data_IF_684651752372
#
_entry.id   IF_684651752372
#
_cell.length_a   1.000
_cell.length_b   1.000
_cell.length_c   1.000
_cell.angle_alpha   90.00
_cell.angle_beta   90.00
_cell.angle_gamma   90.00
#
_symmetry.space_group_name_H-M   'P 1'
#
loop_
_entity.id
_entity.type
_entity.pdbx_description
1 polymer ?
#
# COMPACT_ATOMS: atom_id res chain seq x y z
N UNK A 1 10.29 7.79 36.61
CA UNK A 1 8.79 7.76 36.21
C UNK A 1 8.43 7.88 35.08
N UNK A 2 7.35 7.06 35.11
CA UNK A 2 6.27 7.04 33.70
C UNK A 2 5.49 7.55 33.57
N UNK A 3 5.12 8.86 32.98
CA UNK A 3 4.13 10.30 33.04
C UNK A 3 3.51 9.86 31.29
N UNK A 4 2.23 10.21 31.22
CA UNK A 4 2.06 10.53 29.89
C UNK A 4 2.83 11.58 29.25
N UNK A 5 3.19 12.76 29.46
CA UNK A 5 4.26 13.40 28.87
C UNK A 5 5.24 12.52 28.39
N UNK A 6 6.20 11.96 29.48
CA UNK A 6 7.16 10.89 28.79
C UNK A 6 6.64 9.83 27.56
N UNK A 7 5.50 9.54 28.25
CA UNK A 7 5.29 8.10 27.24
C UNK A 7 5.09 8.68 25.51
N UNK A 8 4.24 10.34 25.30
CA UNK A 8 4.15 10.83 24.39
C UNK A 8 5.58 11.37 23.66
N UNK A 9 6.03 11.97 24.86
CA UNK A 9 7.09 12.72 24.08
C UNK A 9 8.58 12.02 24.46
N UNK A 10 8.81 11.21 24.90
CA UNK A 10 9.97 10.52 24.85
C UNK A 10 9.93 9.94 23.34
N UNK A 11 10.94 10.04 22.63
CA UNK A 11 11.11 9.40 21.49
C UNK A 11 12.28 8.13 21.45
N UNK A 12 11.87 6.60 20.71
CA UNK A 12 12.93 6.28 20.15
C UNK A 12 13.64 6.70 18.39
N UNK A 13 14.59 6.54 18.19
CA UNK A 13 15.33 7.17 16.92
C UNK A 13 16.01 5.33 17.14
N UNK A 14 15.79 4.94 15.80
CA UNK A 14 16.74 3.59 15.55
C UNK A 14 17.65 4.18 13.86
N UNK A 15 18.93 4.01 13.72
CA UNK A 15 19.50 4.00 12.98
C UNK A 15 20.28 2.75 12.23
N UNK A 16 20.76 2.71 10.56
CA UNK A 16 20.76 1.18 9.93
C UNK A 16 22.76 1.81 9.56
N UNK A 17 23.22 0.98 9.72
CA UNK A 17 24.76 0.97 8.89
C UNK A 17 25.08 2.43 8.64
N UNK A 18 24.96 3.38 9.61
CA UNK A 18 25.79 4.94 9.66
C UNK A 18 24.88 5.56 8.97
N UNK A 19 23.74 5.42 8.47
CA UNK A 19 22.34 5.95 7.96
C UNK A 19 22.53 7.45 8.79
N UNK A 20 22.54 8.68 8.03
CA UNK A 20 22.21 10.21 9.07
C UNK A 20 20.60 10.53 9.18
N UNK A 21 20.00 9.56 8.68
CA UNK A 21 18.47 9.50 8.95
C UNK A 21 18.08 8.52 9.82
N UNK A 22 17.37 8.87 10.99
CA UNK A 22 16.75 7.23 11.42
C UNK A 22 15.77 6.48 10.69
N UNK A 23 16.09 5.58 10.49
CA UNK A 23 14.31 4.58 9.99
C UNK A 23 13.17 4.17 10.77
N UNK A 24 13.83 4.41 12.48
CA UNK A 24 12.21 5.14 13.11
C UNK A 24 12.42 6.68 13.92
N UNK A 25 11.30 6.95 13.98
CA UNK A 25 11.69 8.58 14.59
C UNK A 25 10.41 8.25 14.73
N UNK A 26 10.28 8.19 16.03
CA UNK A 26 8.89 7.91 16.97
C UNK A 26 8.39 8.38 18.43
N UNK A 27 7.48 8.74 18.81
CA UNK A 27 7.35 8.83 20.08
C UNK A 27 7.55 7.22 20.88
N UNK A 28 7.88 6.92 22.11
CA UNK A 28 7.95 5.25 22.69
C UNK A 28 6.79 5.12 22.12
N UNK A 29 5.39 5.83 22.60
CA UNK A 29 4.14 5.13 23.03
C UNK A 29 3.28 4.78 21.15
N UNK A 30 3.94 5.73 20.29
CA UNK A 30 3.43 4.98 19.18
C UNK A 30 4.05 4.36 18.65
N UNK A 31 5.41 3.64 18.67
CA UNK A 31 6.27 2.51 18.58
C UNK A 31 5.80 1.71 19.28
N UNK A 32 5.33 1.65 20.02
CA UNK A 32 4.56 0.17 21.17
C UNK A 32 3.37 0.06 20.82
N UNK A 33 2.95 0.73 20.20
CA UNK A 33 1.40 0.70 19.49
C UNK A 33 0.37 1.28 20.32
N UNK A 34 0.84 2.14 21.07
CA UNK A 34 -0.34 2.78 22.02
C UNK A 34 -0.54 4.12 22.07
N UNK A 35 -0.61 4.54 20.31
CA UNK A 35 -1.14 5.80 19.67
C UNK A 35 -0.12 7.06 19.44
N UNK A 36 -0.87 7.97 19.91
CA UNK A 36 0.01 9.58 19.68
C UNK A 36 -0.94 10.17 20.50
N UNK A 37 -0.33 11.51 21.13
CA UNK A 37 -0.56 12.48 21.84
C UNK A 37 -2.21 13.09 20.92
N UNK A 38 -2.56 12.98 20.10
CA UNK A 38 -3.90 13.72 19.03
C UNK A 38 -5.03 12.60 19.08
N UNK A 39 -4.69 11.25 19.50
CA UNK A 39 -5.97 10.68 19.18
C UNK A 39 -7.04 10.74 20.47
N UNK A 40 -7.50 11.12 20.60
CA UNK A 40 -8.22 12.07 21.81
C UNK A 40 -9.96 11.30 21.36
N UNK A 41 -10.73 11.38 22.06
CA UNK A 41 -10.18 11.03 23.79
C UNK A 41 -9.40 10.42 24.26
N UNK A 42 -9.34 9.40 23.76
CA UNK A 42 -8.71 8.08 24.15
C UNK A 42 -7.67 8.37 24.55
N UNK A 43 -6.80 9.22 23.88
CA UNK A 43 -5.12 8.89 24.12
C UNK A 43 -4.89 9.57 26.09
N UNK A 44 -5.95 9.93 26.59
CA UNK A 44 -5.95 10.02 27.94
C UNK A 44 -5.68 9.05 28.86
N UNK A 45 -6.36 7.91 28.78
CA UNK A 45 -6.12 6.28 29.44
C UNK A 45 -5.23 5.21 28.90
N UNK A 46 -4.76 5.27 27.50
CA UNK A 46 -3.80 4.56 26.51
C UNK A 46 -2.88 4.48 27.58
N UNK A 47 -2.13 5.30 28.13
CA UNK A 47 -0.84 5.51 28.83
C UNK A 47 -0.83 3.67 29.79
N UNK A 48 -2.18 3.81 30.61
CA UNK A 48 -2.49 3.05 31.58
C UNK A 48 -3.32 1.38 30.94
N UNK A 49 -3.49 1.64 29.75
CA UNK A 49 -3.75 0.31 29.39
C UNK A 49 -2.77 -0.50 29.28
N UNK A 50 -2.75 -2.25 28.80
CA UNK A 50 -2.10 -2.72 28.06
C UNK A 50 -2.46 -3.32 26.47
N UNK A 51 -1.64 -3.16 25.99
CA UNK A 51 -1.33 -3.89 24.82
C UNK A 51 -0.68 -5.18 24.40
N UNK A 52 -1.11 -6.24 23.96
CA UNK A 52 -0.65 -7.34 23.70
C UNK A 52 -0.84 -8.10 22.29
N UNK A 53 0.14 -7.84 21.67
CA UNK A 53 0.38 -8.36 20.42
C UNK A 53 1.51 -9.51 19.82
N UNK A 54 1.71 -10.15 18.24
CA UNK A 54 2.56 -11.07 18.66
C UNK A 54 4.47 -10.24 18.43
N UNK A 55 3.87 -9.05 18.06
CA UNK A 55 5.41 -8.37 17.15
C UNK A 55 5.94 -7.22 18.72
N UNK A 56 4.73 -6.62 18.78
CA UNK A 56 4.81 -5.08 20.12
C UNK A 56 3.71 -5.15 20.90
N UNK A 57 4.10 -4.92 21.85
CA UNK A 57 3.20 -4.06 22.86
C UNK A 57 3.42 -2.98 24.19
N UNK A 58 2.55 -3.29 25.02
CA UNK A 58 2.65 -2.30 26.31
C UNK A 58 2.09 -2.81 27.66
N UNK A 59 2.38 -2.27 28.61
CA UNK A 59 1.67 -2.53 29.59
C UNK A 59 1.84 -1.54 30.69
N UNK A 60 0.86 -0.63 30.88
CA UNK A 60 0.93 1.01 31.50
C UNK A 60 0.83 0.41 33.32
N UNK A 61 0.60 -0.64 33.58
CA UNK A 61 0.77 -1.35 34.86
C UNK A 61 1.72 -1.59 35.49
N UNK A 62 2.58 -2.43 34.86
CA UNK A 62 4.02 -2.73 35.07
C UNK A 62 5.23 -1.54 34.35
N UNK A 63 4.55 -0.50 33.22
CA UNK A 63 5.29 0.11 32.97
C UNK A 63 6.27 -0.09 31.52
N UNK A 64 6.24 -1.47 31.32
CA UNK A 64 6.77 -2.49 30.41
C UNK A 64 6.35 -2.11 28.90
N UNK A 65 7.78 -1.85 28.06
CA UNK A 65 7.08 -2.53 26.68
C UNK A 65 8.32 -3.46 25.68
N UNK A 66 7.83 -3.68 24.99
CA UNK A 66 8.29 -4.79 24.03
C UNK A 66 8.35 -4.56 22.27
N UNK A 67 9.38 -5.04 22.02
CA UNK A 67 9.07 -5.17 20.38
C UNK A 67 10.35 -6.39 19.67
N UNK A 68 9.48 -7.22 19.05
CA UNK A 68 10.08 -8.04 18.54
C UNK A 68 9.85 -8.78 16.80
N UNK A 69 9.81 -7.10 16.35
CA UNK A 69 10.20 -7.24 15.01
C UNK A 69 11.84 -7.86 14.54
N UNK A 70 11.92 -8.27 13.74
CA UNK A 70 13.63 -8.63 13.11
C UNK A 70 13.92 -6.96 12.30
N UNK A 71 14.86 -7.11 12.93
CA UNK A 71 15.31 -5.10 12.19
C UNK A 71 16.82 -5.76 11.45
N UNK A 72 16.97 -5.90 10.59
CA UNK A 72 18.46 -6.57 9.85
C UNK A 72 18.98 -5.31 9.87
N UNK A 73 20.29 -5.59 9.64
CA UNK A 73 22.26 -4.38 9.84
C UNK A 73 23.14 -5.31 9.21
N UNK A 74 23.46 -4.82 8.72
CA UNK A 74 25.04 -5.19 7.74
C UNK A 74 26.27 -4.84 8.56
N UNK A 75 26.05 -3.59 9.16
CA UNK A 75 27.42 -2.86 9.64
C UNK A 75 27.35 -2.58 11.14
N UNK A 76 26.22 -1.75 11.62
CA UNK A 76 25.57 -1.25 12.70
C UNK A 76 24.47 -0.50 13.16
N UNK A 77 24.32 -0.64 14.46
CA UNK A 77 22.94 -0.40 14.78
C UNK A 77 22.88 0.63 15.74
N UNK A 78 21.97 1.60 15.64
CA UNK A 78 22.43 2.65 17.03
C UNK A 78 20.53 3.06 17.25
N UNK A 79 20.60 2.69 18.43
CA UNK A 79 19.45 3.17 18.95
C UNK A 79 19.36 3.65 20.12
N UNK A 80 18.49 5.22 20.02
CA UNK A 80 18.36 6.57 21.20
C UNK A 80 16.90 6.68 21.59
N UNK A 81 17.01 7.26 23.13
CA UNK A 81 16.20 7.90 23.48
C UNK A 81 16.20 9.40 23.72
N UNK A 82 15.54 9.85 23.14
CA UNK A 82 15.01 11.20 23.58
C UNK A 82 14.08 11.46 24.07
N UNK A 83 14.47 12.18 25.10
CA UNK A 83 13.28 12.75 26.02
C UNK A 83 13.33 14.51 25.86
N UNK A 84 12.41 14.38 25.37
CA UNK A 84 11.86 15.96 24.79
C UNK A 84 10.89 16.45 26.12
N UNK A 85 10.51 16.30 27.28
CA UNK A 85 10.12 16.42 27.97
C UNK A 85 10.88 17.44 29.25
N UNK A 86 10.19 18.67 30.24
CA UNK A 86 11.01 18.89 31.10
C UNK A 86 10.82 17.82 32.56
N UNK A 87 11.18 16.40 32.55
CA UNK A 87 10.60 16.05 33.58
C UNK A 87 12.30 14.85 33.09
N UNK A 88 13.14 14.43 33.88
CA UNK A 88 14.05 13.62 34.38
C UNK A 88 13.57 11.75 33.92
N UNK A 89 14.16 11.33 32.92
CA UNK A 89 14.17 9.85 33.01
C UNK A 89 14.81 9.44 34.02
N UNK A 90 14.32 8.95 35.81
CA UNK A 90 15.38 8.72 36.25
C UNK A 90 15.64 7.41 36.54
N UNK A 91 15.05 6.75 35.59
CA UNK A 91 15.42 4.97 35.78
C UNK A 91 15.01 4.19 34.50
N UNK A 92 16.01 3.67 33.66
CA UNK A 92 15.17 3.03 32.37
C UNK A 92 16.20 1.51 32.33
N UNK A 93 15.29 0.81 32.44
CA UNK A 93 16.05 -0.56 32.06
C UNK A 93 15.74 -1.04 30.58
N UNK A 94 16.84 -1.50 29.77
CA UNK A 94 16.68 -1.53 28.41
C UNK A 94 17.39 -3.00 28.20
N UNK A 95 16.65 -3.99 27.41
CA UNK A 95 17.13 -5.69 27.07
C UNK A 95 17.40 -4.88 25.21
N UNK A 96 18.65 -5.38 24.82
CA UNK A 96 18.29 -5.64 23.45
C UNK A 96 18.77 -6.93 23.31
N UNK A 97 18.46 -8.44 22.63
CA UNK A 97 18.46 -9.05 21.83
C UNK A 97 18.53 -8.90 20.64
N UNK A 98 20.06 -9.50 20.00
CA UNK A 98 20.58 -9.54 19.03
C UNK A 98 21.26 -10.80 18.74
N UNK A 99 21.49 -11.41 17.30
CA UNK A 99 22.08 -12.39 16.38
C UNK A 99 23.08 -11.93 15.56
N UNK A 100 24.04 -12.90 15.49
CA UNK A 100 25.28 -12.78 14.07
C UNK A 100 24.65 -13.66 13.08
N UNK A 101 23.59 -14.21 12.77
CA UNK A 101 23.36 -15.29 11.81
C UNK A 101 22.78 -13.48 11.15
N UNK A 102 23.01 -13.04 9.57
CA UNK A 102 22.96 -11.80 8.69
C UNK A 102 21.91 -12.34 8.06
N UNK A 103 20.92 -11.63 7.59
CA UNK A 103 19.97 -11.57 6.51
C UNK A 103 21.03 -11.20 5.12
N UNK A 104 20.26 -11.90 4.06
CA UNK A 104 21.57 -11.68 3.06
C UNK A 104 21.09 -10.27 2.36
N UNK A 105 21.73 -9.17 2.20
CA UNK A 105 22.05 -7.59 1.79
C UNK A 105 21.19 -7.48 0.63
N UNK A 106 21.26 -8.21 -0.16
CA UNK A 106 20.89 -8.22 -1.41
C UNK A 106 19.12 -8.51 -1.59
N UNK A 107 18.86 -9.42 -0.43
CA UNK A 107 17.80 -9.74 -0.91
C UNK A 107 16.56 -9.49 0.06
N UNK A 108 17.23 -8.82 1.07
CA UNK A 108 16.29 -7.91 2.37
C UNK A 108 16.27 -6.80 2.49
N UNK A 109 15.86 -6.00 3.73
CA UNK A 109 15.81 -4.71 3.44
C UNK A 109 15.75 -4.08 5.12
N UNK A 110 15.81 -2.84 5.42
CA UNK A 110 15.82 -2.11 6.72
C UNK A 110 14.09 -1.89 7.55
N UNK A 111 14.48 -2.51 8.43
CA UNK A 111 13.10 -2.29 9.58
C UNK A 111 12.97 -0.82 9.25
N UNK A 112 12.07 -0.28 9.43
CA UNK A 112 11.28 1.18 9.28
C UNK A 112 10.00 1.12 10.28
N UNK A 113 9.52 2.02 10.32
CA UNK A 113 8.09 2.94 11.64
C UNK A 113 8.12 4.53 11.18
N UNK A 114 6.90 4.46 10.42
CA UNK A 114 6.48 5.75 10.39
C UNK A 114 4.98 6.13 10.59
N UNK A 115 4.85 6.67 11.79
CA UNK A 115 4.00 7.63 11.72
C UNK A 115 3.25 8.91 10.70
N UNK A 116 1.75 9.25 10.63
CA UNK A 116 1.71 10.16 10.26
C UNK A 116 0.25 10.28 10.55
N UNK A 117 -0.11 11.15 11.60
CA UNK A 117 -0.88 12.54 11.95
C UNK A 117 -1.41 12.83 10.53
N UNK A 118 -2.69 12.83 10.21
CA UNK A 118 -3.92 13.41 9.15
C UNK A 118 -4.67 13.77 9.47
N UNK A 119 -4.97 15.96 9.75
CA UNK A 119 -6.35 16.20 10.28
C UNK A 119 -7.04 16.51 9.34
N UNK A 120 -8.30 16.18 8.93
CA UNK A 120 -9.02 16.48 7.87
C UNK A 120 -10.13 17.66 8.69
N UNK A 121 -10.15 18.36 9.35
CA UNK A 121 -11.16 18.87 10.11
C UNK A 121 -11.34 20.03 9.67
N UNK A 122 -10.47 20.30 8.74
CA UNK A 122 -10.59 21.59 6.88
C UNK A 122 -10.49 21.10 6.05
N UNK A 123 -10.49 20.05 5.49
CA UNK A 123 -10.22 19.29 4.31
C UNK A 123 -12.08 19.53 4.13
N UNK A 124 -11.94 19.17 2.37
CA UNK A 124 -12.75 18.94 1.68
C UNK A 124 -12.87 17.21 1.01
N UNK A 125 -11.44 16.66 0.92
CA UNK A 125 -11.19 15.36 0.35
C UNK A 125 -11.58 14.34 1.41
N UNK A 126 -12.65 13.42 0.86
CA UNK A 126 -13.67 12.83 1.55
C UNK A 126 -12.45 11.64 2.24
N UNK A 127 -11.37 11.80 2.48
CA UNK A 127 -10.39 10.50 3.10
C UNK A 127 -9.10 11.00 3.70
N UNK A 128 -8.65 10.09 4.01
CA UNK A 128 -7.00 10.41 5.19
C UNK A 128 -6.13 9.62 4.42
N UNK A 129 -5.05 10.04 4.09
CA UNK A 129 -4.08 9.30 4.46
C UNK A 129 -3.29 8.90 5.28
N UNK A 130 -3.07 7.43 5.42
CA UNK A 130 -2.50 6.61 6.56
C UNK A 130 -0.55 6.69 6.25
N UNK A 131 -0.16 6.29 5.24
CA UNK A 131 0.70 6.78 4.72
C UNK A 131 0.61 6.53 3.09
N UNK A 132 2.31 7.24 3.15
CA UNK A 132 3.27 7.34 1.92
C UNK A 132 4.58 6.79 1.42
N UNK A 133 4.89 6.17 0.54
CA UNK A 133 6.30 5.81 0.46
C UNK A 133 6.94 5.32 -0.59
N UNK A 134 7.94 5.98 -0.54
CA UNK A 134 8.88 5.62 -2.18
C UNK A 134 9.86 4.44 -1.86
N UNK A 135 10.27 3.65 -3.17
CA UNK A 135 11.49 2.54 -2.78
C UNK A 135 9.99 1.08 -3.22
N UNK A 136 11.14 0.35 -2.56
CA UNK A 136 10.71 -1.37 -2.92
C UNK A 136 10.79 -1.98 -1.07
N UNK A 137 9.67 -2.84 -0.75
CA UNK A 137 9.32 -3.35 0.29
C UNK A 137 8.31 -3.82 0.62
N UNK A 138 8.32 -4.14 1.69
CA UNK A 138 6.72 -4.54 2.07
C UNK A 138 5.80 -4.00 3.16
N UNK A 139 4.44 -3.35 3.89
CA UNK A 139 3.72 -3.01 4.59
C UNK A 139 3.94 -4.61 5.92
N UNK A 140 4.29 -4.71 6.99
CA UNK A 140 3.85 -5.54 7.50
C UNK A 140 3.11 -5.58 8.97
N UNK A 141 2.74 -4.47 9.06
CA UNK A 141 2.04 -3.91 10.10
C UNK A 141 1.34 -2.66 9.99
N UNK A 142 0.15 -2.15 11.13
CA UNK A 142 -0.03 -0.99 11.54
C UNK A 142 -0.39 -0.97 12.93
N UNK A 143 -0.57 0.25 13.55
CA UNK A 143 -1.91 0.55 14.44
C UNK A 143 -2.61 2.47 13.91
N UNK A 144 -3.73 2.01 14.25
CA UNK A 144 -4.45 2.69 13.56
C UNK A 144 -5.52 3.43 14.89
N UNK A 145 -5.39 5.25 15.26
CA UNK A 145 -6.10 5.39 15.98
C UNK A 145 -6.99 6.70 14.71
N UNK A 146 -7.88 6.64 15.87
CA UNK A 146 -8.77 7.86 15.32
C UNK A 146 -9.51 8.86 16.50
N UNK A 147 -9.44 9.92 16.38
CA UNK A 147 -10.83 11.21 17.29
C UNK A 147 -12.34 10.60 16.52
N UNK A 148 -13.20 9.62 15.95
CA UNK A 148 -14.18 9.39 15.08
C UNK A 148 -14.00 8.98 14.10
N UNK A 149 -13.54 8.46 13.27
CA UNK A 149 -13.04 8.33 11.94
C UNK A 149 -14.62 6.76 11.50
N UNK A 150 -15.03 7.11 9.95
CA UNK A 150 -16.16 6.46 10.21
C UNK A 150 -15.71 5.01 9.98
N UNK A 151 -16.43 4.14 10.69
CA UNK A 151 -16.53 2.97 10.90
C UNK A 151 -16.46 1.85 9.39
N UNK A 152 -17.61 2.82 8.74
CA UNK A 152 -18.35 1.60 7.24
C UNK A 152 -17.09 2.85 6.30
N UNK A 153 -16.23 3.23 6.76
CA UNK A 153 -15.36 3.77 5.68
C UNK A 153 -14.17 2.95 4.91
N UNK A 154 -14.14 2.97 3.73
CA UNK A 154 -13.31 1.46 3.46
C UNK A 154 -11.93 1.93 3.70
N UNK A 155 -10.52 0.90 3.50
CA UNK A 155 -9.68 1.39 3.12
C UNK A 155 -9.71 1.10 1.99
N UNK A 156 -8.27 1.54 0.97
CA UNK A 156 -8.17 1.86 -0.13
C UNK A 156 -6.59 2.37 -0.62
N UNK A 157 -5.90 1.52 -1.23
CA UNK A 157 -4.27 1.86 -1.65
C UNK A 157 -3.85 1.83 -2.78
N UNK A 158 -3.15 2.19 -3.37
CA UNK A 158 -2.26 2.82 -4.71
C UNK A 158 -0.81 2.01 -4.13
N UNK A 159 -0.43 1.06 -5.28
CA UNK A 159 0.47 0.73 -5.88
C UNK A 159 1.00 0.88 -6.64
N UNK A 160 2.24 0.89 -6.81
CA UNK A 160 3.18 1.31 -7.86
C UNK A 160 2.28 2.08 -8.72
N UNK A 161 2.23 3.42 -8.59
CA UNK A 161 1.53 4.63 -9.77
C UNK A 161 0.33 3.76 -10.21
N UNK A 162 -0.24 3.35 -9.67
CA UNK A 162 -1.92 3.00 -10.27
C UNK A 162 -2.69 3.61 -10.02
N UNK A 163 -3.68 4.14 -10.71
CA UNK A 163 -4.36 4.89 -10.85
C UNK A 163 -5.69 4.57 -10.16
N UNK A 164 -5.91 3.05 -9.90
CA UNK A 164 -7.27 2.32 -9.61
C UNK A 164 -6.28 1.87 -8.21
N UNK A 165 -7.23 1.62 -7.10
CA UNK A 165 -6.72 1.03 -5.57
C UNK A 165 -6.58 -0.13 -5.68
N UNK A 166 -5.28 -1.31 -5.72
CA UNK A 166 -4.99 -2.76 -6.11
C UNK A 166 -5.51 -3.33 -4.62
N UNK A 167 -6.00 -2.50 -3.28
CA UNK A 167 -6.71 -2.96 -1.92
C UNK A 167 -6.96 -2.13 -1.70
N UNK A 168 -9.15 -2.27 -1.97
CA UNK A 168 -10.32 -2.01 -1.49
C UNK A 168 -10.81 -2.78 -0.77
N UNK A 169 -11.08 -2.27 0.69
CA UNK A 169 -12.05 -2.81 1.03
C UNK A 169 -13.64 -2.47 1.57
N UNK A 170 -13.74 -2.44 2.50
CA UNK A 170 -15.49 -2.26 2.97
C UNK A 170 -15.52 -1.56 3.64
N UNK A 171 -14.36 -1.50 5.28
CA UNK A 171 -15.38 -0.52 6.46
C UNK A 171 -13.40 -0.43 7.01
N UNK A 172 -13.31 0.68 7.95
CA UNK A 172 -12.33 0.68 8.70
C UNK A 172 -12.11 -0.67 9.75
N UNK A 173 -13.25 -1.00 10.18
CA UNK A 173 -13.07 -1.64 11.46
C UNK A 173 -12.75 -3.25 10.66
N UNK A 174 -13.37 -3.16 9.49
CA UNK A 174 -13.63 -4.48 8.58
C UNK A 174 -11.74 -4.43 8.17
N UNK A 175 -10.72 -3.86 7.79
CA UNK A 175 -9.90 -4.16 7.49
C UNK A 175 -9.09 -3.98 9.20
N UNK A 176 -9.82 -3.87 10.53
CA UNK A 176 -8.67 -4.36 11.67
C UNK A 176 -9.15 -6.01 11.76
N UNK A 177 -9.98 -6.92 10.98
CA UNK A 177 -10.68 -8.20 11.14
C UNK A 177 -11.55 -8.28 12.34
N UNK A 178 -12.46 -7.03 12.20
CA UNK A 178 -13.39 -6.41 12.76
C UNK A 178 -14.75 -6.57 12.16
N UNK A 179 -16.17 -6.27 12.82
CA UNK A 179 -17.54 -6.07 12.46
C UNK A 179 -18.63 -5.22 12.96
N UNK A 180 -19.59 -4.66 12.68
CA UNK A 180 -20.23 -4.28 13.30
C UNK A 180 -20.49 -3.01 14.37
N UNK A 181 -18.96 -2.26 14.30
CA UNK A 181 -18.44 -1.25 15.48
C UNK A 181 -17.67 -1.93 16.20
N UNK A 182 -17.33 -3.04 15.28
CA UNK A 182 -16.07 -3.62 16.38
C UNK A 182 -16.12 -3.51 18.27
N UNK A 183 -14.97 -3.83 18.75
CA UNK A 183 -15.00 -4.09 20.19
C UNK A 183 -13.50 -4.37 20.59
N UNK A 184 -13.59 -3.69 21.96
CA UNK A 184 -11.98 -4.18 22.75
C UNK A 184 -11.68 -5.30 22.99
N UNK A 185 -10.94 -6.11 22.21
CA UNK A 185 -10.25 -7.33 22.12
C UNK A 185 -9.12 -7.14 21.48
N UNK A 186 -8.28 -8.39 22.05
CA UNK A 186 -7.21 -8.35 21.13
C UNK A 186 -6.64 -9.96 20.97
N UNK A 187 -5.94 -9.99 19.73
CA UNK A 187 -5.41 -11.33 19.19
C UNK A 187 -3.62 -10.81 18.85
N UNK A 188 -2.69 -11.75 18.71
CA UNK A 188 -2.03 -11.65 18.31
C UNK A 188 -1.61 -10.97 17.20
N UNK A 189 -2.44 -10.99 15.77
CA UNK A 189 -2.47 -10.34 14.88
C UNK A 189 -3.03 -9.03 14.34
N UNK A 190 -4.41 -8.89 15.63
CA UNK A 190 -5.29 -8.39 14.57
C UNK A 190 -5.67 -7.71 16.18
N UNK A 191 -6.99 -6.81 15.95
CA UNK A 191 -7.30 -6.10 17.23
C UNK A 191 -8.15 -4.84 17.23
N UNK A 192 -8.64 -4.68 18.76
CA UNK A 192 -8.81 -3.18 18.96
C UNK A 192 -8.32 -2.70 20.50
N UNK A 193 -7.22 -1.96 20.64
CA UNK A 193 -7.54 -1.22 22.19
C UNK A 193 -8.43 -0.18 22.16
N UNK A 194 -9.02 0.21 21.10
CA UNK A 194 -10.45 0.90 21.09
C UNK A 194 -11.06 0.34 20.09
N UNK A 195 -12.19 -0.35 19.78
CA UNK A 195 -13.34 -0.59 19.09
C UNK A 195 -13.29 -0.49 17.73
N UNK A 196 -11.80 -1.25 16.89
CA UNK A 196 -11.67 -1.53 15.86
C UNK A 196 -11.42 -0.30 15.09
N UNK A 197 -11.60 0.75 15.55
CA UNK A 197 -11.89 2.21 14.15
C UNK A 197 -11.38 3.06 14.97
N UNK A 198 -11.10 3.35 16.54
CA UNK A 198 -11.13 4.15 17.05
C UNK A 198 -8.96 3.95 17.60
N UNK A 199 -8.69 2.68 17.16
CA UNK A 199 -7.80 2.17 18.22
C UNK A 199 -7.25 1.21 18.24
N UNK A 200 -6.98 0.21 16.78
CA UNK A 200 -6.91 -1.14 16.18
C UNK A 200 -5.50 -1.31 15.95
N UNK A 201 -5.02 -2.18 15.57
CA UNK A 201 -3.58 -2.53 14.82
C UNK A 201 -3.99 -4.00 14.34
N UNK A 202 -3.17 -3.81 13.17
CA UNK A 202 -3.14 -5.16 12.60
C UNK A 202 -1.86 -5.62 11.79
N UNK A 203 -1.74 -6.54 11.73
CA UNK A 203 -0.07 -7.08 11.74
C UNK A 203 -0.27 -8.11 10.31
N UNK A 204 0.07 -7.97 9.00
CA UNK A 204 0.56 -8.37 7.67
C UNK A 204 1.37 -9.74 7.68
N UNK A 205 1.33 -10.54 8.92
CA UNK A 205 2.34 -11.41 8.53
C UNK A 205 2.10 -12.52 7.50
N UNK A 206 1.24 -12.82 6.92
CA UNK A 206 0.82 -13.64 5.19
C UNK A 206 0.01 -12.53 4.60
N UNK A 207 0.16 -11.79 4.53
CA UNK A 207 -1.08 -10.50 3.67
C UNK A 207 -0.04 -9.28 3.63
N UNK A 208 1.27 -9.11 3.59
CA UNK A 208 1.64 -8.08 3.65
C UNK A 208 1.35 -6.58 2.32
N UNK A 209 1.60 -6.12 2.45
CA UNK A 209 1.31 -4.91 1.17
C UNK A 209 3.07 -4.94 0.24
N UNK A 210 3.38 -5.50 -0.66
CA UNK A 210 4.19 -5.33 -1.47
C UNK A 210 4.50 -4.45 -2.12
N UNK A 211 5.31 -3.81 -2.41
CA UNK A 211 5.72 -2.56 -3.13
C UNK A 211 6.67 -2.26 -3.76
N UNK A 212 6.70 -1.99 -5.17
CA UNK A 212 8.49 -1.82 -5.92
C UNK A 212 9.02 -0.46 -6.59
N UNK A 213 7.88 0.29 -6.01
CA UNK A 213 8.19 1.71 -6.21
C UNK A 213 7.41 2.90 -5.47
N UNK A 214 6.29 2.79 -5.13
CA UNK A 214 6.02 3.35 -4.26
C UNK A 214 4.26 2.53 -4.09
N UNK A 215 4.17 3.22 -2.71
CA UNK A 215 2.57 3.10 -2.02
C UNK A 215 2.17 3.66 -1.43
N UNK A 216 0.66 4.46 -1.54
CA UNK A 216 -0.11 5.15 -0.74
C UNK A 216 -1.18 4.15 -0.19
N UNK A 217 -1.39 4.31 1.07
CA UNK A 217 -2.60 4.09 1.72
C UNK A 217 -3.20 5.02 2.75
N UNK A 218 -4.61 4.79 1.97
CA UNK A 218 -5.81 5.87 3.07
C UNK A 218 -6.60 5.07 2.72
N UNK A 219 -7.98 6.24 4.01
CA UNK A 219 -9.08 5.51 4.31
C UNK A 219 -10.18 6.59 4.08
N UNK A 220 -11.54 5.97 4.10
CA UNK A 220 -12.45 7.02 3.71
C UNK A 220 -13.29 7.45 5.26
N UNK A 221 -13.84 8.91 5.17
CA UNK A 221 -14.77 8.87 6.22
C UNK A 221 -16.11 9.87 5.72
N UNK A 222 -16.54 9.61 4.55
CA UNK A 222 -17.67 10.78 3.94
C UNK A 222 -19.09 9.97 4.11
N UNK A 223 -18.60 8.85 4.37
CA UNK A 223 -20.35 8.62 4.69
C UNK A 223 -21.53 8.60 5.64
N UNK A 224 -20.61 9.14 6.77
CA UNK A 224 -21.69 9.93 7.76
C UNK A 224 -21.87 11.35 7.40
N UNK A 225 -22.93 11.95 7.45
CA UNK A 225 -23.42 12.99 7.10
C UNK A 225 -23.16 14.02 7.88
N UNK A 226 -22.68 14.68 7.90
CA UNK A 226 -22.46 15.84 9.23
C UNK A 226 -21.67 15.59 9.89
N UNK A 227 -20.71 14.65 10.03
CA UNK A 227 -19.18 14.80 10.91
C UNK A 227 -18.19 15.65 10.52
N UNK A 228 -17.74 16.37 11.06
CA UNK A 228 -16.81 16.96 11.22
C UNK A 228 -15.58 16.20 10.64
N UNK A 229 -14.30 16.19 9.58
CA UNK A 229 -13.58 15.45 9.44
C UNK A 229 -12.72 15.02 10.23
N UNK A 230 -12.48 13.19 10.73
CA UNK A 230 -11.53 13.53 11.68
C UNK A 230 -10.25 13.52 11.35
N UNK A 231 -9.63 12.98 12.75
CA UNK A 231 -8.06 13.02 12.28
C UNK A 231 -7.81 11.73 12.83
N UNK A 232 -6.78 11.07 11.99
CA UNK A 232 -6.14 10.00 12.30
C UNK A 232 -4.64 9.98 12.55
N UNK A 233 -4.01 8.90 13.19
CA UNK A 233 -2.87 8.86 13.75
C UNK A 233 -2.67 7.63 13.55
N UNK A 234 -1.59 7.04 12.40
CA UNK A 234 -1.44 6.07 12.13
C UNK A 234 -0.23 5.80 12.28
N UNK A 235 0.24 4.53 12.53
CA UNK A 235 1.83 4.13 12.64
C UNK A 235 1.98 2.95 12.06
N UNK A 236 2.83 3.25 10.55
CA UNK A 236 2.71 1.74 9.90
C UNK A 236 4.44 1.12 9.85
N UNK A 237 4.46 -0.23 9.96
CA UNK A 237 5.63 -1.38 10.18
C UNK A 237 5.86 -1.45 8.83
N UNK A 238 7.22 -1.48 8.10
CA UNK A 238 7.50 -1.83 7.14
C UNK A 238 8.96 -2.26 6.84
N UNK A 239 9.69 -3.29 6.13
CA UNK A 239 10.66 -3.57 5.39
C UNK A 239 10.75 -3.04 4.19
N UNK A 240 12.42 -1.95 3.72
CA UNK A 240 12.50 -1.03 3.02
C UNK A 240 13.73 -1.39 2.35
N UNK A 241 14.05 -1.63 0.82
CA UNK A 241 15.60 -1.43 0.61
C UNK A 241 15.78 -0.31 0.49
N UNK A 242 17.27 0.37 0.96
CA UNK A 242 17.64 1.57 0.46
C UNK A 242 17.97 1.88 -0.56
N UNK A 243 17.66 1.02 -1.65
CA UNK A 243 17.95 1.18 -3.27
C UNK A 243 16.85 2.06 -4.09
N UNK A 244 17.32 2.25 -5.24
CA UNK A 244 15.91 2.83 -6.16
C UNK A 244 14.42 1.92 -5.93
N UNK A 245 13.73 2.14 -6.38
CA UNK A 245 12.63 1.19 -6.95
C UNK A 245 13.33 0.15 -7.89
N UNK A 246 12.85 -1.02 -7.95
CA UNK A 246 13.25 -1.85 -9.00
C UNK A 246 12.37 -2.19 -9.94
N UNK A 247 10.82 -1.57 -9.89
CA UNK A 247 10.35 -1.66 -11.06
C UNK A 247 10.55 -0.40 -11.81
N UNK A 248 10.74 -0.40 -12.98
CA UNK A 248 10.93 0.84 -14.07
C UNK A 248 10.04 0.70 -15.33
N UNK A 249 9.60 1.65 -15.81
CA UNK A 249 8.92 1.83 -16.94
C UNK A 249 9.92 1.41 -18.27
N UNK A 250 9.87 0.50 -19.16
CA UNK A 250 10.58 0.56 -20.25
C UNK A 250 9.92 0.69 -21.54
N UNK A 251 8.53 0.22 -21.56
CA UNK A 251 7.78 0.55 -22.93
C UNK A 251 6.64 1.23 -22.87
N UNK A 252 5.96 1.95 -23.68
CA UNK A 252 4.47 2.40 -23.74
C UNK A 252 3.85 2.23 -24.73
N UNK A 253 2.74 1.57 -25.07
CA UNK A 253 1.63 1.63 -26.00
C UNK A 253 0.30 2.08 -26.41
N UNK A 254 -0.07 3.00 -26.72
CA UNK A 254 -1.03 3.83 -26.78
C UNK A 254 -2.00 3.33 -28.11
N UNK A 255 -3.16 2.74 -27.83
CA UNK A 255 -3.84 2.05 -28.49
C UNK A 255 -4.79 3.01 -29.47
N UNK A 256 -5.03 3.08 -30.81
CA UNK A 256 -5.84 4.04 -31.74
C UNK A 256 -4.62 4.89 -32.00
N UNK A 257 -3.80 5.18 -31.67
CA UNK A 257 -2.63 5.92 -32.09
C UNK A 257 -1.84 5.33 -33.54
N UNK A 258 -1.90 6.00 -34.36
CA UNK A 258 -1.21 5.01 -35.50
C UNK A 258 0.07 5.23 -35.28
N UNK A 259 1.07 6.06 -34.69
CA UNK A 259 2.26 6.04 -35.07
C UNK A 259 3.01 5.21 -33.86
N UNK A 260 2.17 5.00 -32.70
CA UNK A 260 2.53 4.25 -31.59
C UNK A 260 2.06 2.86 -32.40
N UNK A 261 0.54 2.25 -32.63
CA UNK A 261 0.26 0.92 -33.27
C UNK A 261 1.37 0.66 -33.91
N UNK A 262 1.88 1.61 -35.05
CA UNK A 262 3.08 1.02 -36.10
C UNK A 262 4.51 0.83 -35.47
N UNK A 263 4.60 1.74 -34.48
CA UNK A 263 5.87 0.98 -33.62
C UNK A 263 6.07 0.15 -33.16
N UNK A 264 4.69 -0.26 -32.40
CA UNK A 264 4.83 -1.83 -31.83
C UNK A 264 4.69 -2.76 -32.54
N UNK A 265 4.30 -2.94 -33.76
CA UNK A 265 3.92 -3.72 -34.87
C UNK A 265 2.26 -4.17 -34.60
N UNK A 266 1.07 -3.29 -34.05
CA UNK A 266 0.06 -3.72 -33.55
C UNK A 266 -0.43 -4.30 -34.26
N UNK A 267 -1.21 -5.41 -33.78
CA UNK A 267 -2.28 -5.97 -34.96
C UNK A 267 -3.96 -6.73 -33.93
N UNK A 268 -4.70 -6.43 -34.36
CA UNK A 268 -5.86 -7.21 -33.54
C UNK A 268 -6.91 -7.49 -34.29
N UNK A 269 -7.84 -8.78 -34.07
CA UNK A 269 -9.09 -9.22 -34.72
C UNK A 269 -10.18 -9.38 -34.18
N UNK A 270 -11.28 -8.98 -34.78
CA UNK A 270 -12.79 -8.97 -34.18
C UNK A 270 -13.05 -7.54 -33.20
N UNK A 271 -11.95 -6.69 -33.48
CA UNK A 271 -12.31 -4.91 -32.42
C UNK A 271 -13.03 -4.32 -33.28
N UNK A 272 -14.16 -3.29 -32.29
CA UNK A 272 -14.71 -2.33 -32.25
C UNK A 272 -14.09 -1.28 -31.68
N UNK A 273 -13.74 0.04 -32.43
CA UNK A 273 -13.04 1.10 -32.15
C UNK A 273 -13.74 1.80 -30.84
N UNK A 274 -13.61 2.88 -29.80
CA UNK A 274 -14.53 3.58 -28.81
C UNK A 274 -13.31 4.66 -28.77
N UNK A 275 -14.24 5.13 -28.49
CA UNK A 275 -13.56 6.91 -28.22
C UNK A 275 -14.79 7.01 -26.57
N UNK A 276 -13.44 7.28 -25.31
CA UNK A 276 -14.71 6.92 -24.01
C UNK A 276 -14.10 8.50 -23.17
N UNK A 277 -15.27 9.39 -22.40
CA UNK A 277 -14.23 10.50 -21.54
C UNK A 277 -15.10 10.03 -20.59
N UNK A 278 -13.90 10.08 -19.17
CA UNK A 278 -14.33 9.01 -18.41
C UNK A 278 -13.47 9.43 -16.86
N UNK A 279 -13.60 9.19 -15.95
CA UNK A 279 -12.90 9.36 -14.80
C UNK A 279 -12.09 7.33 -14.46
N UNK A 280 -11.50 8.11 -13.85
CA UNK A 280 -10.67 6.66 -13.10
C UNK A 280 -12.11 5.93 -11.68
N UNK A 281 -11.36 4.99 -11.47
CA UNK A 281 -11.50 4.21 -10.43
C UNK A 281 -10.83 4.61 -9.34
N UNK A 282 -10.83 6.09 -8.92
CA UNK A 282 -9.70 6.46 -8.03
C UNK A 282 -10.24 6.44 -6.82
N UNK A 283 -11.69 5.55 -6.20
CA UNK A 283 -12.32 5.37 -5.10
C UNK A 283 -12.38 7.19 -4.30
N UNK A 284 -13.23 7.92 -3.86
CA UNK A 284 -13.59 9.09 -4.05
C UNK A 284 -13.74 9.92 -5.09
N UNK A 285 -14.34 10.64 -5.60
CA UNK A 285 -14.31 11.81 -6.99
C UNK A 285 -13.42 12.44 -6.57
N UNK A 286 -12.98 12.91 -5.80
CA UNK A 286 -12.04 14.06 -5.51
C UNK A 286 -10.44 13.40 -5.62
N UNK A 287 -10.10 12.34 -5.56
CA UNK A 287 -8.83 11.93 -6.00
C UNK A 287 -8.47 12.47 -7.43
N UNK A 288 -7.38 12.85 -7.39
CA UNK A 288 -6.93 14.21 -8.57
C UNK A 288 -6.83 13.44 -10.31
N UNK A 289 -7.44 12.37 -10.78
CA UNK A 289 -7.45 11.93 -11.80
C UNK A 289 -8.51 12.88 -12.22
N UNK A 290 -8.08 13.69 -13.41
CA UNK A 290 -9.27 14.75 -14.22
C UNK A 290 -9.94 13.52 -15.30
N UNK A 291 -10.99 14.03 -15.86
CA UNK A 291 -11.63 13.00 -16.89
C UNK A 291 -10.76 13.26 -18.02
N UNK A 292 -10.74 11.78 -18.26
CA UNK A 292 -9.90 11.40 -18.99
C UNK A 292 -10.53 11.20 -20.61
N UNK A 293 -10.28 11.98 -21.89
CA UNK A 293 -11.06 11.09 -22.90
C UNK A 293 -9.95 10.11 -23.71
N UNK A 294 -10.02 9.19 -23.89
CA UNK A 294 -9.17 8.10 -24.64
C UNK A 294 -10.05 7.25 -26.05
N UNK A 295 -8.72 6.86 -27.02
CA UNK A 295 -9.50 6.14 -27.39
C UNK A 295 -8.95 4.52 -27.49
N UNK A 296 -9.60 3.33 -28.00
CA UNK A 296 -9.31 2.46 -27.67
C UNK A 296 -9.78 0.95 -28.66
N UNK A 297 -9.82 -0.59 -27.70
CA UNK A 297 -10.55 -1.29 -28.59
C UNK A 297 -11.43 -2.26 -27.66
N UNK A 298 -12.62 -2.68 -27.58
CA UNK A 298 -13.11 -3.58 -27.41
C UNK A 298 -12.92 -4.68 -28.46
N UNK A 299 -12.32 -6.12 -27.29
CA UNK A 299 -11.78 -7.04 -28.75
C UNK A 299 -12.78 -8.81 -28.30
N UNK A 300 -13.10 -8.85 -29.47
CA UNK A 300 -13.58 -10.23 -29.13
C UNK A 300 -12.94 -11.18 -30.21
N UNK A 301 -11.79 -12.07 -29.42
CA UNK A 301 -10.66 -12.23 -30.62
C UNK A 301 -9.14 -12.14 -29.94
N UNK A 302 -8.47 -11.39 -30.59
CA UNK A 302 -7.10 -11.30 -29.85
C UNK A 302 -6.48 -9.80 -30.50
N UNK A 303 -5.61 -9.12 -29.71
CA UNK A 303 -4.49 -8.03 -30.13
C UNK A 303 -3.44 -8.65 -29.81
N UNK A 304 -2.37 -8.23 -30.77
CA UNK A 304 -0.91 -8.52 -30.21
C UNK A 304 -0.15 -6.77 -31.00
N UNK A 305 1.06 -6.92 -30.11
CA UNK A 305 2.13 -6.25 -30.23
C UNK A 305 3.20 -6.45 -29.50
N UNK A 306 4.38 -5.36 -29.77
CA UNK A 306 5.57 -5.65 -29.37
C UNK A 306 6.23 -4.97 -29.05
N UNK A 307 7.43 -4.99 -27.61
CA UNK A 307 7.20 -4.33 -26.77
C UNK A 307 8.78 -3.63 -25.98
N UNK A 308 9.45 -2.82 -25.90
CA UNK A 308 10.76 -3.04 -25.60
C UNK A 308 11.18 -3.53 -23.66
N UNK A 309 11.51 -4.16 -23.28
CA UNK A 309 11.97 -4.87 -21.93
C UNK A 309 13.23 -4.29 -21.46
N UNK A 310 13.67 -4.64 -20.17
CA UNK A 310 15.19 -4.73 -19.95
C UNK A 310 15.64 -5.99 -19.95
N UNK A 311 16.60 -6.14 -20.50
CA UNK A 311 17.17 -7.58 -20.77
C UNK A 311 17.72 -7.87 -19.69
N UNK A 312 18.16 -7.25 -18.38
CA UNK A 312 18.63 -8.04 -17.07
C UNK A 312 17.19 -7.88 -16.11
N UNK A 313 15.73 -8.16 -16.57
CA UNK A 313 14.73 -8.50 -15.91
C UNK A 313 14.55 -9.82 -15.32
N UNK A 314 13.81 -9.14 -13.76
CA UNK A 314 13.84 -10.37 -13.43
C UNK A 314 11.67 -10.54 -13.40
N UNK A 315 11.19 -10.35 -14.55
CA UNK A 315 10.24 -10.43 -14.67
C UNK A 315 9.60 -9.02 -15.26
N UNK A 316 8.40 -9.23 -15.85
CA UNK A 316 7.65 -7.48 -15.79
C UNK A 316 6.57 -7.74 -15.62
N UNK A 317 5.64 -6.24 -15.75
CA UNK A 317 4.67 -6.21 -15.42
C UNK A 317 3.93 -5.47 -16.69
N UNK A 318 3.10 -5.84 -16.54
CA UNK A 318 2.24 -4.81 -17.89
C UNK A 318 0.63 -4.29 -17.37
N UNK A 319 0.62 -3.03 -17.06
CA UNK A 319 -0.43 -2.36 -16.72
C UNK A 319 -1.26 -2.38 -17.83
N UNK A 320 -2.40 -2.18 -18.10
CA UNK A 320 -3.90 -1.89 -18.69
C UNK A 320 -4.43 -0.59 -18.32
N UNK A 321 -4.64 0.29 -18.94
CA UNK A 321 -5.87 1.06 -18.73
C UNK A 321 -7.35 -0.05 -19.98
N UNK A 322 -8.34 0.10 -19.01
CA UNK A 322 -9.63 -0.83 -19.82
C UNK A 322 -10.99 0.13 -18.80
N UNK A 323 -12.10 -0.26 -19.92
CA UNK A 323 -13.15 0.20 -19.79
C UNK A 323 -14.10 -1.03 -18.26
N UNK A 324 -14.11 -0.17 -17.20
CA UNK A 324 -14.64 -1.48 -16.52
C UNK A 324 -16.39 -1.29 -16.50
N UNK A 325 -16.80 -0.50 -17.34
CA UNK A 325 -18.38 0.01 -17.42
C UNK A 325 -18.71 -0.56 -18.41
N UNK A 326 -18.55 -0.38 -19.84
CA UNK A 326 -18.86 -1.13 -20.93
C UNK A 326 -18.41 -3.09 -20.66
N UNK A 327 -17.89 -3.44 -20.22
CA UNK A 327 -17.09 -4.68 -20.21
C UNK A 327 -16.51 -4.69 -18.62
N UNK A 328 -17.23 -5.10 -17.75
CA UNK A 328 -17.26 -5.54 -16.34
C UNK A 328 -16.56 -6.36 -16.03
N UNK A 329 -16.56 -7.72 -16.87
CA UNK A 329 -15.97 -9.45 -16.61
C UNK A 329 -15.30 -9.75 -17.72
N UNK A 330 -13.58 -9.40 -17.57
CA UNK A 330 -12.91 -9.50 -19.18
C UNK A 330 -11.69 -10.34 -18.43
N UNK A 331 -11.75 -11.87 -19.43
CA UNK A 331 -11.11 -12.88 -19.08
C UNK A 331 -10.01 -12.78 -20.37
N UNK A 332 -8.51 -12.79 -19.90
CA UNK A 332 -7.89 -12.56 -20.72
C UNK A 332 -6.55 -13.47 -20.79
N UNK A 333 -6.13 -14.10 -21.57
CA UNK A 333 -5.23 -15.55 -22.15
C UNK A 333 -4.09 -14.96 -22.43
N UNK A 334 -2.83 -14.59 -21.59
CA UNK A 334 -1.43 -13.57 -22.14
C UNK A 334 -0.20 -14.86 -22.96
N UNK A 335 0.01 -14.30 -24.18
CA UNK A 335 1.60 -15.00 -24.40
C UNK A 335 2.44 -14.35 -24.55
N UNK A 336 3.85 -14.67 -24.38
CA UNK A 336 4.88 -13.99 -24.77
C UNK A 336 5.85 -15.11 -25.76
N UNK A 337 5.63 -14.27 -27.15
CA UNK A 337 6.98 -15.24 -27.58
C UNK A 337 5.92 -16.13 -28.47
N UNK A 338 4.41 -16.09 -28.23
CA UNK A 338 3.58 -17.26 -28.63
C UNK A 338 3.53 -18.19 -27.33
N UNK A 339 4.55 -17.98 -26.26
CA UNK A 339 4.25 -19.18 -25.01
C UNK A 339 2.78 -18.54 -24.20
N UNK A 340 2.28 -19.52 -23.66
CA UNK A 340 1.19 -19.10 -22.76
C UNK A 340 1.64 -19.10 -21.39
N UNK A 341 1.57 -17.73 -20.82
CA UNK A 341 1.43 -17.31 -19.29
C UNK A 341 0.41 -18.60 -18.27
N UNK A 342 1.06 -19.00 -17.76
CA UNK A 342 -0.01 -19.98 -17.36
C UNK A 342 -0.04 -20.49 -15.84
N UNK A 343 1.00 -19.34 -14.73
CA UNK A 343 0.70 -19.02 -13.72
C UNK A 343 -0.64 -18.19 -12.76
N UNK A 344 -1.27 -17.52 -14.06
CA UNK A 344 -2.67 -16.79 -13.69
C UNK A 344 -3.52 -16.30 -14.85
N UNK A 345 -4.74 -16.32 -14.94
CA UNK A 345 -5.38 -15.65 -16.19
C UNK A 345 -5.43 -14.39 -15.77
N UNK A 346 -5.37 -13.20 -16.85
CA UNK A 346 -5.82 -11.76 -16.38
C UNK A 346 -7.00 -11.57 -16.86
N UNK A 347 -7.32 -11.75 -15.09
CA UNK A 347 -8.98 -11.88 -14.77
C UNK A 347 -9.41 -10.31 -14.15
N UNK A 348 -10.42 -9.71 -14.95
CA UNK A 348 -11.14 -8.66 -13.90
C UNK A 348 -12.46 -8.67 -13.48
N UNK A 349 -13.15 -8.03 -12.52
CA UNK A 349 -14.63 -8.44 -12.35
C UNK A 349 -15.11 -6.78 -11.59
N UNK A 350 -15.38 -6.33 -12.22
CA UNK A 350 -16.07 -4.54 -11.42
C UNK A 350 -17.72 -4.96 -11.02
N UNK A 351 -18.20 -4.31 -10.36
CA UNK A 351 -19.93 -4.24 -9.87
C UNK A 351 -20.64 -3.65 -10.83
N UNK A 352 -21.76 -3.93 -10.51
CA UNK A 352 -22.99 -3.78 -11.12
C UNK A 352 -23.15 -2.03 -11.31
N UNK A 353 -22.55 -1.55 -10.17
CA UNK A 353 -22.92 -0.07 -9.65
C UNK A 353 -21.86 0.87 -10.50
N UNK A 354 -20.67 -0.07 -11.24
CA UNK A 354 -20.25 1.05 -12.17
C UNK A 354 -20.76 1.86 -13.06
N UNK A 355 -20.20 3.14 -13.01
CA UNK A 355 -21.23 3.85 -13.81
C UNK A 355 -20.33 4.22 -14.81
N UNK A 356 -20.58 5.28 -16.33
CA UNK A 356 -19.86 5.27 -17.43
C UNK A 356 -19.01 6.97 -16.76
N UNK A 357 -19.68 7.38 -15.52
CA UNK A 357 -18.42 8.79 -15.17
C UNK A 357 -16.93 8.35 -14.60
N UNK A 358 -17.03 6.70 -13.95
CA UNK A 358 -15.99 6.29 -13.59
C UNK A 358 -15.60 4.99 -14.23
N UNK A 359 -15.23 4.77 -15.51
CA UNK A 359 -15.39 3.86 -16.23
C UNK A 359 -13.63 3.31 -16.53
N UNK A 360 -13.32 4.09 -16.11
CA UNK A 360 -11.28 4.19 -16.15
C UNK A 360 -11.14 2.81 -14.70
N UNK A 361 -10.23 1.98 -15.63
CA UNK A 361 -9.61 1.53 -14.55
C UNK A 361 -8.45 0.66 -14.54
N UNK A 362 -7.15 0.77 -14.29
CA UNK A 362 -5.73 0.27 -14.71
C UNK A 362 -5.67 -1.34 -13.65
N UNK A 363 -5.17 -2.30 -14.49
CA UNK A 363 -5.27 -3.26 -14.18
C UNK A 363 -3.78 -4.15 -14.62
N UNK A 364 -3.12 -4.48 -13.41
CA UNK A 364 -1.55 -5.10 -13.54
C UNK A 364 -1.72 -6.53 -13.97
N UNK A 365 -0.74 -6.80 -14.69
CA UNK A 365 -0.10 -8.14 -15.12
C UNK A 365 1.24 -8.53 -14.90
N UNK A 366 1.73 -9.23 -14.07
CA UNK A 366 3.05 -9.81 -13.79
C UNK A 366 3.20 -11.13 -14.84
N UNK A 367 4.46 -11.06 -15.05
CA UNK A 367 4.87 -12.03 -16.15
C UNK A 367 5.96 -12.87 -15.19
N UNK A 368 6.52 -13.74 -15.36
CA UNK A 368 7.75 -14.15 -14.56
C UNK A 368 8.87 -14.04 -15.43
N UNK A 369 10.15 -13.87 -15.02
CA UNK A 369 11.60 -14.00 -15.55
C UNK A 369 11.64 -15.16 -16.81
N UNK A 370 11.28 -16.21 -16.19
CA UNK A 370 11.35 -17.71 -17.36
C UNK A 370 10.87 -16.86 -18.62
N UNK A 371 9.56 -16.41 -18.62
CA UNK A 371 9.36 -15.77 -20.25
C UNK A 371 9.66 -14.82 -20.56
N UNK A 372 11.26 -13.64 -19.93
CA UNK A 372 11.66 -12.80 -20.26
C UNK A 372 13.21 -12.51 -20.44
N UNK A 373 13.54 -13.38 -19.60
CA UNK A 373 15.38 -13.09 -18.98
C UNK A 373 15.61 -13.16 -20.55
N UNK A 374 16.78 -12.20 -20.16
CA UNK A 374 17.71 -12.21 -21.35
C UNK A 374 17.25 -11.62 -23.07
N UNK A 375 15.68 -10.89 -22.71
CA UNK A 375 15.39 -10.29 -23.98
C UNK A 375 15.06 -9.05 -23.81
N UNK A 376 15.22 -7.97 -24.88
CA UNK A 376 15.21 -6.69 -24.83
C UNK A 376 13.75 -6.44 -25.73
N UNK A 377 13.30 -7.43 -26.50
CA UNK A 377 11.86 -7.01 -26.77
C UNK A 377 10.94 -8.66 -27.06
N UNK A 378 9.59 -8.49 -26.89
CA UNK A 378 9.14 -9.61 -26.40
C UNK A 378 7.92 -9.19 -27.51
N UNK A 379 7.14 -9.99 -28.29
CA UNK A 379 5.45 -10.00 -28.72
C UNK A 379 4.88 -10.52 -27.52
N UNK A 380 3.82 -9.52 -27.07
CA UNK A 380 2.66 -9.52 -26.24
C UNK A 380 1.79 -10.29 -27.13
N UNK A 381 0.78 -11.44 -26.86
CA UNK A 381 -0.13 -11.51 -27.57
C UNK A 381 -1.34 -12.09 -26.63
N UNK A 382 -2.47 -11.03 -26.29
CA UNK A 382 -3.30 -11.32 -25.78
C UNK A 382 -4.90 -12.26 -26.70
N UNK A 383 -5.50 -13.19 -25.91
CA UNK A 383 -6.68 -13.76 -26.71
C UNK A 383 -7.86 -13.95 -25.26
N UNK A 384 -8.88 -13.50 -26.14
CA UNK A 384 -10.26 -13.48 -24.78
C UNK A 384 -11.48 -13.00 -25.45
N UNK A 385 -12.34 -13.73 -25.21
CA UNK A 385 -14.39 -13.43 -25.65
C UNK A 385 -14.65 -12.12 -26.00
N UNK A 386 -14.59 -11.50 -24.73
CA UNK A 386 -14.55 -9.74 -24.57
C UNK A 386 -13.46 -8.79 -23.56
N UNK A 387 -12.62 -8.11 -24.37
CA UNK A 387 -12.27 -7.49 -23.54
C UNK A 387 -11.92 -6.12 -23.94
N UNK A 388 -11.21 -5.10 -23.46
CA UNK A 388 -11.00 -3.74 -23.62
C UNK A 388 -9.77 -3.54 -23.76
N UNK A 389 -8.86 -2.53 -24.06
CA UNK A 389 -7.68 -2.34 -24.51
C UNK A 389 -7.98 -0.62 -25.42
N UNK A 390 -6.73 0.37 -24.31
CA UNK A 390 -6.89 1.48 -24.52
C UNK A 390 -5.24 1.75 -24.28
N UNK A 391 -4.43 1.82 -23.60
CA UNK A 391 -3.12 1.89 -23.30
C UNK A 391 -2.03 0.95 -22.36
N UNK A 392 -1.29 0.20 -22.89
CA UNK A 392 -0.61 -0.11 -22.06
C UNK A 392 1.02 -0.01 -21.40
N UNK A 393 1.33 0.28 -19.77
CA UNK A 393 2.48 0.54 -19.76
C UNK A 393 2.85 -0.93 -19.55
N UNK A 394 4.73 -1.08 -19.55
CA UNK A 394 4.92 -2.10 -19.82
C UNK A 394 6.57 -1.57 -18.81
N UNK A 395 6.62 -2.28 -17.40
CA UNK A 395 7.64 -2.11 -16.79
C UNK A 395 8.72 -3.79 -16.32
N UNK A 396 9.65 -3.07 -16.13
CA UNK A 396 10.88 -4.17 -15.95
C UNK A 396 11.25 -4.11 -14.26
N UNK A 397 11.00 -5.17 -14.01
CA UNK A 397 11.95 -5.44 -12.40
C UNK A 397 13.59 -5.61 -12.82
N UNK A 398 14.20 -5.00 -12.25
CA UNK A 398 15.67 -5.00 -12.00
C UNK A 398 16.20 -5.24 -11.26
#
# INVERSE_FOLDING_TARGET
>A
PYTMEQYYRCFINIYWDDADTPAVHLPVASFFGGGGEHSWPTAMDLPARKLETLFFGYDGGSQSFYSYWPMPYWKNARIEIQNNTQLDIENADIGITYTSQLYPNDSCGYFFAKRTVDDKRSSTQPFGTAFREKGYGHVVGMTFYSDGYDMDGDEFSYIDGSRTPQIHGDGTEDDHNQGWGGSNFQEPLWGGLLNGYQGAYRIYMNDCYIFYDEIKINYEFERLAGLTAPLTDVTIFYYKNTGKGILNLTDEIDIANLTSEKKHQYAARGFKRSNISSGYDSYSKQNAYDTLTDNGNTINGSSEFVVNINPSNNGIKIRRRLDRFSERRQSVEVFIDGIKVKERPWYTLYPLSVTSQTAWADADFEIPSHYTRGKNKIRVKLTGTRFNEFYYWIYSYN
#
